data_IF_247748961002
#
_entry.id   IF_247748961002
#
_cell.length_a   1.000
_cell.length_b   1.000
_cell.length_c   1.000
_cell.angle_alpha   90.00
_cell.angle_beta   90.00
_cell.angle_gamma   90.00
#
_symmetry.space_group_name_H-M   'P 1'
#
loop_
_entity.id
_entity.type
_entity.pdbx_description
1 polymer ?
#
# COMPACT_ATOMS: atom_id res chain seq x y z
N UNK A 1 -11.63 -11.13 -9.38
CA UNK A 1 -12.06 -9.43 -8.67
C UNK A 1 -11.28 -8.92 -8.63
N UNK A 2 -10.79 -7.44 -8.27
CA UNK A 2 -9.57 -7.36 -7.88
C UNK A 2 -9.84 -6.38 -6.42
N UNK A 3 -8.73 -6.57 -5.66
CA UNK A 3 -8.68 -5.82 -4.41
C UNK A 3 -7.30 -4.92 -4.09
N UNK A 4 -7.62 -4.16 -3.40
CA UNK A 4 -6.44 -3.16 -2.80
C UNK A 4 -6.30 -3.37 -1.46
N UNK A 5 -4.51 -3.95 -1.39
CA UNK A 5 -3.98 -4.27 -0.27
C UNK A 5 -2.98 -3.13 0.41
N UNK A 6 -3.56 -2.35 0.96
CA UNK A 6 -3.29 -0.73 1.10
C UNK A 6 -2.09 -0.90 2.64
N UNK A 7 -0.94 -0.22 2.69
CA UNK A 7 0.07 -0.37 3.80
C UNK A 7 -0.34 1.05 4.48
N UNK A 8 -0.74 1.35 5.90
CA UNK A 8 -0.57 2.65 6.38
C UNK A 8 0.10 2.72 7.50
N UNK A 9 0.76 3.65 7.51
CA UNK A 9 1.81 4.40 8.31
C UNK A 9 1.13 5.50 9.48
N UNK A 10 1.52 5.15 10.64
CA UNK A 10 0.69 5.95 11.97
C UNK A 10 1.66 7.82 12.21
N UNK A 11 1.15 8.33 11.79
CA UNK A 11 1.84 9.95 12.65
C UNK A 11 2.71 9.42 13.66
N UNK A 12 3.96 9.83 13.91
CA UNK A 12 4.57 9.33 15.13
C UNK A 12 4.96 8.17 15.60
N UNK A 13 4.59 7.03 14.73
CA UNK A 13 5.63 5.67 14.84
C UNK A 13 6.89 5.69 14.54
N UNK A 14 7.49 5.35 15.49
CA UNK A 14 9.48 5.79 15.40
C UNK A 14 9.66 3.97 15.50
N UNK A 15 10.36 3.86 13.97
CA UNK A 15 10.85 2.26 13.83
C UNK A 15 11.77 2.21 14.00
N UNK A 16 13.00 1.45 15.20
CA UNK A 16 14.25 0.95 14.80
C UNK A 16 14.61 0.64 13.05
N UNK A 17 15.84 1.42 12.84
CA UNK A 17 16.55 1.17 11.92
C UNK A 17 17.31 -0.13 11.59
N UNK A 18 16.50 -0.82 10.68
CA UNK A 18 16.81 -2.24 10.01
C UNK A 18 18.56 -1.98 9.59
N UNK A 19 19.24 -3.59 10.14
CA UNK A 19 20.53 -3.31 9.64
C UNK A 19 20.56 -3.85 8.33
N UNK A 20 21.72 -3.53 7.47
CA UNK A 20 21.85 -4.30 6.07
C UNK A 20 21.66 -5.00 5.85
N UNK A 21 21.70 -6.52 6.91
CA UNK A 21 21.00 -8.15 6.77
C UNK A 21 19.98 -8.12 6.74
N UNK A 22 19.03 -7.13 7.76
CA UNK A 22 17.42 -7.54 7.74
C UNK A 22 16.76 -6.74 6.50
N UNK A 23 17.43 -5.80 6.34
CA UNK A 23 16.78 -4.85 5.03
C UNK A 23 16.83 -6.25 3.90
N UNK A 24 17.78 -6.80 3.46
CA UNK A 24 17.96 -7.81 2.64
C UNK A 24 17.44 -9.03 2.65
N UNK A 25 17.09 -9.78 4.12
CA UNK A 25 16.03 -10.40 4.44
C UNK A 25 14.77 -10.31 3.81
N UNK A 26 14.42 -8.80 4.12
CA UNK A 26 12.93 -8.51 3.99
C UNK A 26 12.82 -8.23 2.88
N UNK A 27 13.98 -7.52 1.89
CA UNK A 27 13.71 -7.51 0.45
C UNK A 27 13.22 -8.59 -0.28
N UNK A 28 14.05 -10.07 -0.10
CA UNK A 28 14.12 -11.48 -0.40
C UNK A 28 13.13 -11.74 -0.16
N UNK A 29 11.91 -11.74 1.23
CA UNK A 29 10.80 -12.17 1.40
C UNK A 29 9.78 -12.03 0.31
N UNK A 30 9.64 -10.29 0.03
CA UNK A 30 8.69 -9.01 -0.67
C UNK A 30 9.00 -9.90 -1.98
N UNK A 31 10.51 -10.25 -2.63
CA UNK A 31 10.60 -10.08 -3.64
C UNK A 31 10.31 -12.01 -4.04
N UNK A 32 10.33 -12.36 -3.15
CA UNK A 32 9.70 -14.33 -3.52
C UNK A 32 8.05 -14.61 -3.50
N UNK A 33 7.35 -13.30 -2.48
CA UNK A 33 6.15 -13.24 -2.49
C UNK A 33 5.29 -12.85 -3.93
N UNK A 34 6.24 -11.67 -4.21
CA UNK A 34 6.00 -11.12 -5.94
C UNK A 34 5.52 -12.24 -6.38
N UNK A 35 7.07 -13.04 -6.94
CA UNK A 35 7.10 -14.30 -7.65
C UNK A 35 5.83 -15.12 -7.51
N UNK A 36 5.49 -15.73 -6.45
CA UNK A 36 4.25 -16.27 -5.89
C UNK A 36 3.12 -15.96 -6.81
N UNK A 37 2.88 -14.58 -5.86
CA UNK A 37 1.53 -13.82 -6.96
C UNK A 37 1.72 -13.69 -7.97
N UNK A 38 2.82 -13.64 -8.59
CA UNK A 38 2.72 -13.79 -10.53
C UNK A 38 2.39 -15.10 -10.53
N UNK A 39 3.37 -16.48 -9.80
CA UNK A 39 2.69 -17.52 -10.77
C UNK A 39 1.20 -17.61 -10.40
N UNK A 40 0.62 -17.66 -9.17
CA UNK A 40 -0.62 -17.43 -8.72
C UNK A 40 -1.77 -16.54 -10.20
N UNK A 41 -1.26 -16.02 -10.64
CA UNK A 41 -2.39 -15.00 -11.10
C UNK A 41 -2.58 -13.96 -10.79
N UNK A 42 -2.43 -13.49 -9.40
CA UNK A 42 -3.04 -13.18 -8.17
C UNK A 42 -2.16 -11.39 -8.81
N UNK A 43 -0.69 -11.65 -9.15
CA UNK A 43 -0.30 -9.67 -8.97
C UNK A 43 -0.87 -8.94 -10.36
N UNK A 44 -0.72 -8.07 -9.68
CA UNK A 44 -1.00 -7.29 -10.99
C UNK A 44 -0.58 -5.88 -11.17
N UNK A 45 -0.24 -5.20 -9.89
CA UNK A 45 0.59 -3.66 -9.54
C UNK A 45 0.82 -3.61 -8.47
N UNK A 46 2.20 -3.02 -7.62
CA UNK A 46 2.33 -2.57 -6.39
C UNK A 46 3.06 -1.45 -6.40
N UNK A 47 3.20 -1.00 -5.66
CA UNK A 47 3.83 0.65 -5.58
C UNK A 47 4.13 0.92 -4.75
N UNK A 48 5.49 1.92 -3.95
CA UNK A 48 5.40 2.66 -2.49
C UNK A 48 5.52 4.40 -2.86
N UNK A 49 5.16 5.34 -1.94
CA UNK A 49 4.86 6.36 -1.94
C UNK A 49 5.77 7.17 -0.90
N UNK A 50 6.52 8.24 -1.77
CA UNK A 50 7.49 9.03 -0.82
C UNK A 50 6.34 9.66 0.49
N UNK A 51 7.46 9.97 1.40
CA UNK A 51 6.92 10.00 2.74
C UNK A 51 5.94 11.47 2.78
N UNK A 52 5.03 11.36 3.59
CA UNK A 52 3.76 12.42 3.64
C UNK A 52 4.06 13.75 3.34
N UNK A 53 5.55 14.13 3.73
CA UNK A 53 5.92 15.95 3.64
C UNK A 53 6.35 15.78 1.95
N UNK A 54 6.03 15.01 1.66
CA UNK A 54 6.11 15.16 0.18
C UNK A 54 4.78 15.28 -0.52
N UNK A 55 3.43 14.71 -0.07
CA UNK A 55 2.53 15.29 -0.86
C UNK A 55 2.26 16.91 -0.91
N UNK A 56 1.19 17.37 -2.00
CA UNK A 56 0.78 18.20 -2.31
C UNK A 56 -0.97 18.27 -2.35
N UNK A 57 -1.77 18.80 -1.61
CA UNK A 57 -3.17 18.62 -2.07
C UNK A 57 -3.42 20.24 -2.83
N UNK A 58 -4.77 19.53 -3.87
CA UNK A 58 -5.31 20.22 -4.65
C UNK A 58 -6.82 20.57 -4.06
N UNK A 59 -7.20 21.53 -4.10
CA UNK A 59 -8.69 21.64 -4.15
C UNK A 59 -9.51 23.36 -4.71
N UNK A 60 -10.62 23.34 -5.47
CA UNK A 60 -11.21 23.78 -6.01
C UNK A 60 -11.88 24.89 -5.22
N UNK A 61 -11.53 26.07 -4.73
CA UNK A 61 -12.13 27.02 -3.99
C UNK A 61 -12.46 28.52 -4.66
N UNK A 62 -13.96 28.55 -4.61
CA UNK A 62 -14.47 29.59 -5.45
C UNK A 62 -13.78 29.85 -6.87
N UNK A 63 -14.21 28.53 -7.53
CA UNK A 63 -13.66 28.57 -8.46
C UNK A 63 -12.00 28.51 -8.94
N UNK A 64 -11.33 28.85 -8.03
CA UNK A 64 -10.14 28.78 -8.39
C UNK A 64 -9.52 27.48 -7.32
N UNK A 65 -8.63 27.17 -8.53
CA UNK A 65 -7.59 26.20 -8.13
C UNK A 65 -6.71 26.54 -7.25
N UNK A 66 -6.53 25.81 -5.36
CA UNK A 66 -5.48 26.00 -4.49
C UNK A 66 -4.48 25.19 -4.24
N UNK A 67 -3.19 25.15 -3.82
CA UNK A 67 -2.21 24.21 -3.68
C UNK A 67 -1.93 24.69 -2.05
N UNK A 68 -1.84 23.16 -1.72
CA UNK A 68 -1.11 23.31 0.32
C UNK A 68 -0.18 21.95 0.02
N UNK A 69 1.11 22.52 0.60
CA UNK A 69 2.04 21.90 0.28
C UNK A 69 1.82 20.60 1.78
N UNK A 70 2.28 19.48 1.32
CA UNK A 70 2.32 18.51 2.72
C UNK A 70 0.55 17.44 2.40
N UNK A 71 0.52 16.73 3.56
CA UNK A 71 -1.01 16.04 3.02
C UNK A 71 -2.09 16.27 4.06
N UNK A 72 -2.83 15.88 3.83
CA UNK A 72 -4.62 16.07 4.54
C UNK A 72 -4.01 16.45 6.06
N UNK A 73 -3.94 17.47 6.66
CA UNK A 73 -3.58 17.72 8.08
C UNK A 73 -3.89 17.08 9.07
N UNK A 74 -5.44 16.82 9.15
CA UNK A 74 -6.37 15.46 9.92
C UNK A 74 -5.73 14.32 9.63
N UNK A 75 -5.27 14.00 8.94
CA UNK A 75 -4.62 12.28 8.47
C UNK A 75 -3.98 11.90 9.72
N UNK A 76 -4.08 11.06 10.50
CA UNK A 76 -3.12 9.96 11.37
C UNK A 76 -2.56 9.21 10.89
N UNK A 77 -3.45 8.64 9.55
CA UNK A 77 -2.52 7.49 9.09
C UNK A 77 -2.16 8.26 7.80
N UNK A 78 -1.38 7.88 7.18
CA UNK A 78 -1.06 7.84 5.67
C UNK A 78 -0.61 6.52 5.18
N UNK A 79 -1.56 6.61 3.75
CA UNK A 79 -1.45 5.70 2.74
C UNK A 79 0.31 5.65 2.28
N UNK A 80 1.04 4.54 2.47
CA UNK A 80 2.48 4.50 2.31
C UNK A 80 2.99 3.44 0.88
N UNK A 81 1.86 2.53 0.51
CA UNK A 81 1.84 2.15 -0.31
C UNK A 81 0.91 1.05 -0.40
N UNK A 82 0.59 0.10 -1.62
CA UNK A 82 -0.21 -1.06 -1.70
C UNK A 82 -0.22 -1.66 -3.00
N UNK A 83 -0.55 -2.83 -2.98
CA UNK A 83 -0.76 -4.04 -3.82
C UNK A 83 -1.99 -3.96 -4.58
N UNK A 84 -1.96 -4.16 -5.38
CA UNK A 84 -3.51 -4.60 -6.60
C UNK A 84 -3.12 -5.83 -6.82
N UNK A 85 -4.58 -6.62 -6.43
CA UNK A 85 -4.53 -8.34 -6.55
C UNK A 85 -5.67 -8.57 -7.16
N UNK A 86 -5.58 -9.92 -8.28
CA UNK A 86 -6.54 -10.76 -8.64
C UNK A 86 -6.88 -11.72 -7.58
N UNK A 87 -8.12 -11.62 -6.91
CA UNK A 87 -8.66 -12.56 -6.13
C UNK A 87 -9.36 -13.26 -6.64
N UNK A 88 -10.14 -14.51 -5.91
CA UNK A 88 -11.68 -15.25 -6.52
C UNK A 88 -12.71 -14.72 -5.61
N UNK A 89 -12.38 -14.15 -4.47
CA UNK A 89 -13.62 -13.98 -3.57
C UNK A 89 -12.33 -13.36 -2.13
N UNK A 90 -13.33 -12.38 -0.74
CA UNK A 90 -12.15 -11.94 -0.16
C UNK A 90 -11.76 -12.89 0.89
N UNK A 91 -12.17 -14.33 0.52
CA UNK A 91 -11.13 -14.93 1.88
C UNK A 91 -9.98 -15.48 0.78
N UNK A 92 -9.80 -15.50 -0.41
CA UNK A 92 -8.53 -15.65 -1.64
C UNK A 92 -7.75 -14.37 -1.20
N UNK A 93 -8.71 -13.17 -0.81
CA UNK A 93 -7.42 -11.97 -1.08
C UNK A 93 -6.95 -11.48 0.67
N UNK A 94 -7.89 -12.06 1.28
CA UNK A 94 -7.40 -12.03 2.61
C UNK A 94 -5.98 -12.92 2.78
N UNK A 95 -5.97 -13.69 2.48
CA UNK A 95 -5.29 -15.39 2.60
C UNK A 95 -3.59 -14.61 1.75
N UNK A 96 -3.66 -13.63 0.85
CA UNK A 96 -2.65 -12.87 0.57
C UNK A 96 -2.30 -11.83 1.28
N UNK A 97 -3.23 -10.91 1.62
CA UNK A 97 -2.62 -10.03 2.78
C UNK A 97 -2.40 -10.55 4.07
N UNK A 98 -2.35 -11.49 3.83
CA UNK A 98 -1.99 -12.25 5.60
C UNK A 98 -0.40 -12.86 4.99
N UNK A 99 -0.02 -13.17 3.83
CA UNK A 99 1.48 -12.91 3.50
C UNK A 99 2.28 -11.48 3.53
N UNK A 100 1.45 -10.63 3.24
CA UNK A 100 2.14 -9.56 2.78
C UNK A 100 2.41 -8.90 4.45
N UNK A 101 1.71 -8.83 5.09
CA UNK A 101 1.46 -8.47 6.64
C UNK A 101 2.87 -9.28 6.98
N UNK A 102 2.60 -10.85 6.99
CA UNK A 102 3.67 -11.43 7.72
C UNK A 102 5.13 -10.98 7.04
N UNK A 103 5.71 -9.98 5.69
CA UNK A 103 6.93 -10.27 5.14
C UNK A 103 6.96 -7.94 6.17
N UNK A 104 6.29 -7.42 5.70
CA UNK A 104 6.66 -6.15 6.37
C UNK A 104 6.11 -5.65 7.50
N UNK A 105 5.30 -6.60 8.40
CA UNK A 105 5.11 -6.10 10.04
C UNK A 105 4.08 -5.32 10.01
N UNK A 106 3.54 -4.62 9.14
CA UNK A 106 2.43 -3.55 9.02
C UNK A 106 0.72 -4.37 9.42
N UNK A 107 0.14 -4.00 9.16
CA UNK A 107 -1.17 -3.69 9.19
C UNK A 107 -1.73 -3.42 8.08
N UNK A 108 -2.74 -4.46 7.31
CA UNK A 108 -2.78 -4.26 5.60
C UNK A 108 -4.63 -3.96 5.77
N UNK A 109 -4.63 -2.91 5.09
CA UNK A 109 -6.36 -2.64 4.81
C UNK A 109 -6.82 -3.49 3.58
N UNK A 110 -7.28 -4.36 3.50
CA UNK A 110 -7.95 -4.97 2.47
C UNK A 110 -9.37 -4.48 1.65
N UNK A 111 -9.51 -4.01 0.77
CA UNK A 111 -10.89 -3.37 -0.08
C UNK A 111 -10.99 -3.49 -1.25
N UNK A 112 -12.04 -4.14 -1.69
CA UNK A 112 -12.38 -4.79 -3.41
C UNK A 112 -12.58 -3.29 -3.99
N UNK A 113 -12.17 -3.30 -5.30
CA UNK A 113 -12.32 -2.33 -6.52
C UNK A 113 -14.13 -2.31 -6.93
N UNK A 114 -14.60 -1.38 -6.54
CA UNK A 114 -16.37 -1.13 -7.17
C UNK A 114 -15.89 -1.60 -8.71
N UNK A 115 -14.98 -0.99 -9.02
CA UNK A 115 -14.41 -1.21 -11.04
C UNK A 115 -13.49 -0.36 -11.12
N UNK A 116 -12.46 -0.45 -12.00
CA UNK A 116 -11.64 -0.22 -12.88
C UNK A 116 -11.36 0.42 -14.04
N UNK A 117 -10.88 0.92 -14.00
CA UNK A 117 -10.55 1.52 -15.65
C UNK A 117 -10.58 0.12 -17.34
N UNK A 118 -9.68 -0.62 -16.55
CA UNK A 118 -10.02 -2.10 -17.43
C UNK A 118 -11.10 -2.93 -17.63
N UNK A 119 -12.52 -2.67 -16.53
CA UNK A 119 -13.51 -3.76 -16.52
C UNK A 119 -14.85 -3.32 -17.56
#
# INVERSE_FOLDING_TARGET
MKYMLSVHTCEGDVRPAMSAEEMQQSWQQITALESEMKSAGAWVFSARLHEPETATVVRVSNGEVLTTDGPFAEAREHLGGFYVINAQDLDAALGWAAKVTRCIGEPIEVRPFAGTSED
#
